data_IF_512410571399
#
_entry.id   IF_512410571399
#
_cell.length_a   1.000
_cell.length_b   1.000
_cell.length_c   1.000
_cell.angle_alpha   90.00
_cell.angle_beta   90.00
_cell.angle_gamma   90.00
#
_symmetry.space_group_name_H-M   'P 1'
#
loop_
_entity.id
_entity.type
_entity.pdbx_description
1 polymer ?
#
# COMPACT_ATOMS: atom_id res chain seq x y z
N UNK A 1 -17.55 11.65 -1.40
CA UNK A 1 -15.95 12.79 -0.57
C UNK A 1 -15.98 13.41 -1.61
N UNK A 2 -16.44 14.04 -2.46
CA UNK A 2 -16.13 15.65 -3.32
C UNK A 2 -14.94 15.04 -4.09
N UNK A 3 -14.99 13.97 -5.45
CA UNK A 3 -14.34 14.09 -6.20
C UNK A 3 -12.85 13.35 -6.35
N UNK A 4 -12.39 12.61 -7.07
CA UNK A 4 -10.58 12.62 -7.40
C UNK A 4 -9.63 13.33 -7.14
N UNK A 5 -10.06 13.94 -7.34
CA UNK A 5 -8.78 15.74 -7.01
C UNK A 5 -8.84 15.51 -4.88
N UNK A 6 -9.91 15.47 -4.32
CA UNK A 6 -10.19 15.63 -2.93
C UNK A 6 -9.20 14.07 -2.75
N UNK A 7 -9.66 13.25 -2.89
CA UNK A 7 -9.57 11.82 -2.74
C UNK A 7 -7.85 11.64 -2.85
N UNK A 8 -7.09 12.17 -3.97
CA UNK A 8 -5.76 12.42 -4.11
C UNK A 8 -4.95 12.86 -3.17
N UNK A 9 -5.33 14.33 -2.89
CA UNK A 9 -5.11 15.42 -1.97
C UNK A 9 -5.15 14.55 -0.52
N UNK A 10 -6.01 14.09 -0.10
CA UNK A 10 -6.13 12.98 1.10
C UNK A 10 -5.06 12.29 1.45
N UNK A 11 -5.32 11.46 0.28
CA UNK A 11 -4.11 10.12 0.28
C UNK A 11 -2.76 10.35 0.29
N UNK A 12 -2.51 11.93 -0.31
CA UNK A 12 -0.89 12.25 -0.31
C UNK A 12 -0.22 12.52 0.67
N UNK A 13 -1.57 13.32 1.85
CA UNK A 13 -1.52 14.00 3.15
C UNK A 13 -1.50 12.22 4.02
N UNK A 14 -1.96 11.46 3.76
CA UNK A 14 -2.06 10.29 4.49
C UNK A 14 -0.76 9.46 4.19
N UNK A 15 0.25 9.62 3.36
CA UNK A 15 1.01 8.74 3.11
C UNK A 15 2.38 9.08 3.03
N UNK A 16 2.37 10.85 3.57
CA UNK A 16 3.38 12.17 4.07
C UNK A 16 4.04 11.09 4.92
N UNK A 17 3.49 9.93 6.30
CA UNK A 17 4.07 8.98 6.93
C UNK A 17 4.05 7.55 6.30
N UNK A 18 4.46 6.49 6.75
CA UNK A 18 4.28 4.79 6.44
C UNK A 18 4.21 4.56 7.45
N UNK A 19 4.44 4.95 8.46
CA UNK A 19 4.04 3.62 9.66
C UNK A 19 4.16 4.37 11.13
N UNK A 20 2.99 5.13 11.08
CA UNK A 20 2.77 6.10 12.38
C UNK A 20 2.05 5.70 13.11
N UNK A 21 1.51 4.01 13.66
CA UNK A 21 0.99 3.78 14.83
C UNK A 21 -0.33 3.81 14.67
N UNK A 22 -0.81 3.23 15.36
CA UNK A 22 -3.12 2.84 15.83
C UNK A 22 -3.70 4.15 15.81
N UNK A 23 -3.02 5.12 16.15
CA UNK A 23 -3.58 6.45 17.17
C UNK A 23 -3.13 7.81 16.10
N UNK A 24 -2.74 7.03 15.03
CA UNK A 24 -2.42 8.30 13.95
C UNK A 24 -3.45 7.97 12.78
N UNK A 25 -3.75 9.42 12.85
CA UNK A 25 -4.39 9.74 11.37
C UNK A 25 -3.55 9.56 9.97
N UNK A 26 -2.33 9.01 9.99
CA UNK A 26 -1.41 8.97 8.68
C UNK A 26 -1.77 7.83 8.74
N UNK A 27 -0.92 7.04 6.96
CA UNK A 27 -0.91 5.75 7.02
C UNK A 27 -0.10 4.75 8.31
N UNK A 28 -0.85 3.58 8.66
CA UNK A 28 0.11 2.55 9.62
C UNK A 28 0.45 1.60 8.74
N UNK A 29 1.38 1.49 7.98
CA UNK A 29 1.76 -0.25 7.00
C UNK A 29 1.50 -1.10 7.92
N UNK A 30 1.99 -1.30 9.22
CA UNK A 30 2.31 -2.44 9.86
C UNK A 30 0.96 -3.03 10.60
N UNK A 31 -0.43 -2.29 9.96
CA UNK A 31 -1.67 -3.18 10.45
C UNK A 31 -2.44 -3.28 9.38
N UNK A 32 -3.09 -4.34 8.89
CA UNK A 32 -3.66 -4.64 7.91
C UNK A 32 -4.99 -3.76 6.93
N UNK A 33 -5.43 -3.07 8.31
CA UNK A 33 -6.39 -2.53 7.19
C UNK A 33 -6.15 -1.33 6.45
N UNK A 34 -4.54 -1.19 6.49
CA UNK A 34 -3.84 0.19 5.60
C UNK A 34 -3.59 -0.49 4.35
N UNK A 35 -3.16 -1.99 4.20
CA UNK A 35 -2.41 -2.56 3.15
C UNK A 35 -2.87 -2.42 1.46
N UNK A 36 -4.58 -2.09 1.60
CA UNK A 36 -5.80 -1.60 0.61
C UNK A 36 -5.20 -0.01 0.37
N UNK A 37 -4.64 0.65 1.09
CA UNK A 37 -4.91 1.93 0.65
C UNK A 37 -4.14 2.57 -0.43
N UNK A 38 -3.42 2.40 -0.49
CA UNK A 38 -1.96 2.86 -1.96
C UNK A 38 -3.19 2.56 -3.13
N UNK A 39 -3.74 1.32 -2.98
CA UNK A 39 -4.53 1.16 -4.34
C UNK A 39 -5.63 2.05 -4.88
N UNK A 40 -5.77 2.93 -3.69
CA UNK A 40 -6.99 3.81 -3.76
C UNK A 40 -6.61 4.83 -4.89
N UNK A 41 -5.43 5.13 -5.39
CA UNK A 41 -4.88 6.49 -5.95
C UNK A 41 -5.34 5.66 -7.73
N UNK A 42 -5.87 4.28 -7.53
CA UNK A 42 -5.63 3.29 -9.04
C UNK A 42 -7.34 3.81 -9.38
N UNK A 43 -8.46 4.08 -8.35
CA UNK A 43 -9.38 4.03 -8.26
C UNK A 43 -9.45 5.95 -8.45
N UNK A 44 -9.03 6.69 -8.06
CA UNK A 44 -8.93 7.95 -8.06
C UNK A 44 -8.44 8.40 -9.64
N UNK A 45 -8.50 7.39 -10.42
CA UNK A 45 -7.44 7.67 -11.76
C UNK A 45 -5.79 8.57 -11.49
N UNK A 46 -5.02 7.77 -10.67
CA UNK A 46 -3.87 8.43 -10.32
C UNK A 46 -3.35 7.04 -10.11
N UNK A 47 -2.75 6.38 -10.89
CA UNK A 47 -2.27 5.43 -11.41
C UNK A 47 -0.38 5.34 -10.38
N UNK A 48 0.34 6.46 -10.97
CA UNK A 48 1.27 6.46 -10.97
C UNK A 48 2.08 7.33 -9.39
N UNK A 49 0.79 7.21 -8.72
CA UNK A 49 0.39 7.86 -7.54
C UNK A 49 0.77 6.57 -6.09
N UNK A 50 -0.17 5.73 -6.99
CA UNK A 50 0.33 4.13 -6.28
C UNK A 50 1.35 3.73 -6.81
N UNK A 51 2.08 3.96 -7.92
CA UNK A 51 3.12 2.73 -8.29
C UNK A 51 4.58 3.93 -7.42
N UNK A 52 4.06 4.95 -6.83
CA UNK A 52 5.32 6.04 -6.43
C UNK A 52 4.93 5.51 -4.53
N UNK A 53 3.99 5.35 -3.92
CA UNK A 53 3.72 5.45 -2.49
C UNK A 53 4.24 3.63 -2.62
N UNK A 54 3.64 2.95 -3.00
CA UNK A 54 3.70 1.34 -3.00
C UNK A 54 5.64 0.87 -3.01
N UNK A 55 6.17 1.67 -4.28
CA UNK A 55 7.64 1.57 -4.03
C UNK A 55 8.44 2.21 -2.76
N UNK A 56 7.91 3.23 -2.18
CA UNK A 56 8.25 3.44 -1.00
C UNK A 56 7.99 2.96 0.12
N UNK A 57 6.76 2.03 0.14
CA UNK A 57 6.51 0.85 1.21
C UNK A 57 7.72 0.16 1.12
N UNK A 58 7.79 -0.30 0.21
CA UNK A 58 8.83 -1.43 -0.47
C UNK A 58 9.79 -1.02 0.47
N UNK A 59 10.92 0.00 -0.74
CA UNK A 59 12.06 0.29 -0.06
C UNK A 59 11.94 1.05 1.62
N UNK A 60 11.30 1.39 1.78
CA UNK A 60 11.43 2.12 3.69
C UNK A 60 10.93 1.30 4.95
N UNK A 61 10.12 0.31 4.68
CA UNK A 61 9.53 -0.51 5.91
C UNK A 61 9.82 -1.76 5.52
N UNK A 62 10.22 -2.56 4.21
CA UNK A 62 10.45 -4.27 4.05
C UNK A 62 12.00 -4.41 3.96
N UNK A 63 12.84 -4.97 4.54
CA UNK A 63 13.82 -5.57 4.34
C UNK A 63 14.45 -7.37 4.25
N UNK A 64 15.06 -7.89 4.32
CA UNK A 64 15.76 -9.29 4.18
C UNK A 64 16.37 -9.65 5.72
N UNK A 65 16.19 -8.72 6.50
CA UNK A 65 17.06 -8.52 7.96
C UNK A 65 15.61 -9.34 9.07
N UNK A 66 16.24 -10.25 9.88
CA UNK A 66 15.15 -10.48 10.91
C UNK A 66 14.34 -9.42 11.69
N UNK A 67 13.32 -9.29 11.40
CA UNK A 67 12.44 -7.93 11.76
C UNK A 67 12.30 -7.12 10.80
N UNK A 68 12.25 -7.19 9.49
CA UNK A 68 12.18 -6.93 8.26
C UNK A 68 11.11 -6.68 7.66
N UNK A 69 9.89 -6.48 8.71
CA UNK A 69 8.66 -6.36 8.34
C UNK A 69 8.02 -4.80 9.42
N UNK A 70 7.06 -4.17 8.72
CA UNK A 70 6.29 -3.19 9.69
C UNK A 70 5.82 -3.15 10.35
N UNK A 71 5.55 -4.26 10.88
CA UNK A 71 4.75 -5.19 12.49
C UNK A 71 4.12 -6.15 12.01
N UNK A 72 3.32 -7.00 12.50
CA UNK A 72 2.48 -8.28 12.66
C UNK A 72 2.17 -8.89 11.31
N UNK A 73 3.06 -9.84 10.78
CA UNK A 73 2.37 -10.80 9.43
C UNK A 73 1.37 -11.24 9.24
N UNK A 74 0.54 -11.43 10.28
CA UNK A 74 -1.14 -11.25 10.39
C UNK A 74 -1.37 -12.43 9.29
N UNK A 75 -0.92 -13.69 9.93
CA UNK A 75 -1.41 -14.57 8.84
C UNK A 75 -0.52 -14.69 7.36
N UNK A 76 0.64 -13.88 7.37
CA UNK A 76 1.34 -13.91 6.09
C UNK A 76 0.42 -12.86 5.41
N UNK A 77 -0.35 -11.90 5.99
CA UNK A 77 -0.80 -10.51 4.92
C UNK A 77 -0.04 -9.48 4.71
N UNK A 78 1.38 -9.13 5.21
CA UNK A 78 2.19 -8.21 5.17
C UNK A 78 2.92 -9.09 4.10
N UNK A 79 3.43 -10.20 4.42
CA UNK A 79 4.38 -11.06 3.55
C UNK A 79 3.65 -11.21 2.02
N UNK A 80 2.25 -11.50 1.79
CA UNK A 80 2.18 -11.54 0.48
C UNK A 80 1.81 -10.11 0.00
N UNK A 81 1.33 -9.47 0.82
CA UNK A 81 1.42 -7.78 0.32
C UNK A 81 2.72 -7.54 -0.06
N UNK A 82 3.74 -7.79 -0.12
CA UNK A 82 5.22 -7.66 -0.34
C UNK A 82 5.77 -8.20 -1.60
N UNK A 83 5.02 -9.05 -1.64
CA UNK A 83 4.78 -10.80 -3.02
C UNK A 83 3.95 -9.99 -3.74
N UNK A 84 2.88 -9.83 -3.76
CA UNK A 84 2.04 -9.45 -4.89
C UNK A 84 2.36 -8.26 -5.15
N UNK A 85 2.69 -6.78 -4.59
CA UNK A 85 3.14 -5.65 -5.03
C UNK A 85 4.38 -5.95 -5.53
N UNK A 86 5.42 -6.58 -5.36
CA UNK A 86 6.29 -6.64 -6.09
C UNK A 86 6.33 -6.99 -7.12
N UNK A 87 5.27 -7.96 -7.30
CA UNK A 87 4.74 -8.40 -9.08
C UNK A 87 4.05 -7.49 -9.88
N UNK A 88 3.91 -6.31 -9.03
CA UNK A 88 2.99 -5.45 -9.93
C UNK A 88 1.70 -5.53 -9.71
N UNK A 89 1.36 -6.62 -9.12
CA UNK A 89 -0.41 -6.78 -8.91
C UNK A 89 -0.89 -7.05 -7.30
N UNK A 90 -2.05 -6.51 -7.33
CA UNK A 90 -2.74 -6.65 -6.11
C UNK A 90 -4.40 -7.11 -6.00
N UNK A 91 -4.61 -7.51 -5.10
CA UNK A 91 -6.50 -8.08 -5.08
C UNK A 91 -6.42 -7.24 -3.77
N UNK A 92 -7.23 -5.78 -4.69
CA UNK A 92 -7.69 -4.69 -3.86
C UNK A 92 -8.75 -4.77 -3.11
N UNK A 93 -9.70 -5.62 -4.35
CA UNK A 93 -11.08 -5.73 -3.61
C UNK A 93 -11.48 -7.66 -3.12
N UNK A 94 -11.13 -7.90 -2.37
CA UNK A 94 -11.13 -9.15 -1.80
C UNK A 94 -12.76 -10.08 -2.26
N UNK A 95 -12.17 -11.13 -2.68
CA UNK A 95 -13.41 -12.04 -3.57
C UNK A 95 -14.37 -11.34 -4.63
N UNK A 96 -13.55 -10.60 -5.60
CA UNK A 96 -13.85 -10.11 -6.93
C UNK A 96 -12.33 -10.56 -7.56
N UNK A 97 -12.92 -11.10 -8.58
CA UNK A 97 -12.30 -11.55 -9.33
C UNK A 97 -11.22 -10.42 -10.37
N UNK A 98 -10.18 -10.36 -9.91
CA UNK A 98 -9.42 -8.89 -10.52
C UNK A 98 -8.10 -8.09 -9.64
N UNK A 99 -7.11 -7.57 -10.02
CA UNK A 99 -6.15 -6.99 -9.91
C UNK A 99 -6.31 -5.48 -9.97
N UNK A 100 -5.65 -4.60 -9.05
CA UNK A 100 -5.24 -3.35 -9.51
C UNK A 100 -3.40 -3.85 -9.68
N UNK A 101 -3.29 -2.74 -10.75
CA UNK A 101 -1.75 -2.78 -11.21
C UNK A 101 -0.99 -1.43 -10.45
N UNK A 102 0.11 -2.22 -10.30
CA UNK A 102 0.75 -1.37 -9.80
C UNK A 102 2.52 -1.46 -10.59
N UNK A 103 3.40 -1.08 -10.17
CA UNK A 103 4.49 -1.46 -11.31
C UNK A 103 5.47 -2.38 -10.48
N UNK A 104 5.59 -3.28 -11.24
CA UNK A 104 6.67 -4.25 -10.53
C UNK A 104 8.06 -3.67 -10.54
N UNK A 105 8.79 -4.92 -9.00
CA UNK A 105 10.20 -4.58 -8.72
C UNK A 105 11.09 -4.89 -9.85
N UNK A 106 10.92 -6.38 -10.46
CA UNK A 106 11.61 -7.00 -11.67
C UNK A 106 10.98 -6.80 -12.77
N UNK A 107 11.89 -6.94 -13.58
CA UNK A 107 11.87 -7.16 -15.12
C UNK A 107 12.01 -8.51 -15.23
#
# INVERSE_FOLDING_TARGET
MGGKERVTTRLDRFFTTLNSGMRSEMAYMGNEPSEGIPWVYDFAGAPARTQKVVRRIQDELFSARPGGLPGNDDAGSLSSWYVFSALGLYPAIPGVAGFAVGSPMYR
#
